data_IF_759342726621
#
_entry.id   IF_759342726621
#
_cell.length_a   1.000
_cell.length_b   1.000
_cell.length_c   1.000
_cell.angle_alpha   90.00
_cell.angle_beta   90.00
_cell.angle_gamma   90.00
#
_symmetry.space_group_name_H-M   'P 1'
#
loop_
_entity.id
_entity.type
_entity.pdbx_description
1 polymer ?
#
# COMPACT_ATOMS: atom_id res chain seq x y z
N UNK A 1 21.13 -18.03 15.18
CA UNK A 1 19.51 -17.56 15.19
C UNK A 1 18.51 -18.48 14.39
N UNK A 2 17.98 -19.09 15.65
CA UNK A 2 17.10 -20.20 15.32
C UNK A 2 15.90 -19.62 15.88
N UNK A 3 15.37 -20.05 14.84
CA UNK A 3 13.69 -19.98 15.02
C UNK A 3 12.74 -20.14 15.67
N UNK A 4 12.36 -19.01 16.38
CA UNK A 4 11.01 -19.29 17.46
C UNK A 4 9.67 -19.55 16.70
N UNK A 5 9.85 -21.28 16.89
CA UNK A 5 8.84 -21.94 16.29
C UNK A 5 7.48 -21.78 17.07
N UNK A 6 6.39 -21.21 17.09
CA UNK A 6 6.06 -20.75 17.63
C UNK A 6 5.05 -21.68 18.28
N UNK A 7 5.60 -20.87 19.90
CA UNK A 7 5.06 -22.06 21.02
C UNK A 7 3.62 -22.25 20.74
N UNK A 8 2.84 -21.52 21.13
CA UNK A 8 1.15 -21.60 20.67
C UNK A 8 0.83 -23.18 19.48
N UNK A 9 1.47 -23.70 18.17
CA UNK A 9 1.10 -24.70 17.87
C UNK A 9 1.87 -25.83 18.27
N UNK A 10 2.80 -25.85 18.87
CA UNK A 10 3.12 -26.87 19.94
C UNK A 10 2.15 -27.51 20.91
N UNK A 11 1.61 -26.05 21.72
CA UNK A 11 0.80 -26.56 22.39
C UNK A 11 -0.75 -26.93 22.68
N UNK A 12 -1.35 -26.39 20.60
CA UNK A 12 -2.30 -26.99 20.60
C UNK A 12 -1.82 -28.33 20.01
N UNK A 13 -1.03 -28.87 19.39
CA UNK A 13 -0.51 -30.28 19.18
C UNK A 13 -0.64 -31.20 20.29
N UNK A 14 0.08 -30.41 21.25
CA UNK A 14 0.14 -31.08 22.82
C UNK A 14 -1.43 -31.73 23.12
N UNK A 15 -2.02 -30.34 23.12
CA UNK A 15 -2.96 -30.87 23.64
C UNK A 15 -4.58 -31.58 22.87
N UNK A 16 -3.96 -31.70 21.70
CA UNK A 16 -4.79 -33.06 20.69
C UNK A 16 -4.37 -34.14 20.86
N UNK A 17 -2.79 -34.51 21.27
CA UNK A 17 -2.56 -35.53 21.75
C UNK A 17 -3.22 -36.43 22.56
N UNK A 18 -3.19 -35.39 24.02
CA UNK A 18 -3.17 -35.37 25.10
C UNK A 18 -4.79 -36.13 25.16
N UNK A 19 -5.71 -35.45 24.66
CA UNK A 19 -7.24 -35.67 24.54
C UNK A 19 -7.72 -36.71 23.54
N UNK A 20 -6.23 -36.97 22.52
CA UNK A 20 -6.68 -38.24 21.91
C UNK A 20 -6.39 -39.26 22.94
N UNK A 21 -5.41 -39.37 23.15
CA UNK A 21 -5.15 -40.66 24.56
C UNK A 21 -6.05 -40.56 25.40
N UNK A 22 -6.59 -39.68 25.97
CA UNK A 22 -7.99 -39.62 27.10
C UNK A 22 -9.13 -40.00 26.44
N UNK A 23 -8.95 -40.02 24.93
CA UNK A 23 -10.45 -40.48 24.76
C UNK A 23 -10.05 -41.41 24.07
N UNK A 24 -9.17 -42.74 23.57
CA UNK A 24 -8.73 -43.59 23.52
C UNK A 24 -9.04 -44.83 24.97
N UNK A 25 -8.05 -44.09 25.93
CA UNK A 25 -8.36 -44.70 27.55
C UNK A 25 -9.90 -44.67 27.55
N UNK A 26 -10.71 -43.75 27.45
CA UNK A 26 -12.22 -43.31 28.27
C UNK A 26 -13.01 -44.68 26.97
N UNK A 27 -12.77 -44.41 26.10
CA UNK A 27 -13.53 -45.64 25.45
C UNK A 27 -12.87 -46.87 25.70
N UNK A 28 -12.22 -47.42 25.91
CA UNK A 28 -11.38 -49.04 26.09
C UNK A 28 -11.92 -49.18 27.64
N UNK A 29 -11.94 -48.77 28.37
CA UNK A 29 -12.37 -48.62 29.65
C UNK A 29 -14.35 -48.62 29.49
N UNK A 30 -14.88 -48.19 29.03
CA UNK A 30 -16.06 -47.83 28.53
C UNK A 30 -16.78 -49.54 28.01
N UNK A 31 -15.92 -49.81 27.03
CA UNK A 31 -15.86 -51.17 26.45
C UNK A 31 -15.38 -52.73 27.41
N UNK A 32 -15.63 -52.32 28.03
CA UNK A 32 -14.80 -53.14 29.20
C UNK A 32 -15.58 -53.96 30.46
N UNK A 33 -16.94 -53.09 30.56
CA UNK A 33 -17.84 -53.24 31.46
C UNK A 33 -19.47 -54.03 31.08
N UNK A 34 -19.41 -54.41 29.65
CA UNK A 34 -20.64 -54.98 28.98
C UNK A 34 -20.45 -56.46 28.49
N UNK A 35 -21.05 -57.49 28.95
CA UNK A 35 -20.84 -58.73 28.23
C UNK A 35 -21.83 -58.50 27.20
N UNK A 36 -21.24 -58.48 25.75
CA UNK A 36 -21.15 -58.59 24.27
C UNK A 36 -23.07 -58.67 23.68
N UNK A 37 -22.86 -56.78 22.91
CA UNK A 37 -23.86 -56.88 22.40
C UNK A 37 -23.21 -56.48 20.63
N UNK A 38 -24.14 -57.10 19.74
CA UNK A 38 -23.83 -57.27 18.33
C UNK A 38 -23.78 -55.52 17.72
N UNK A 39 -23.52 -54.56 18.47
CA UNK A 39 -23.58 -53.01 18.06
C UNK A 39 -22.03 -52.70 17.78
N UNK A 40 -21.20 -53.35 19.02
CA UNK A 40 -19.70 -52.74 19.30
C UNK A 40 -18.79 -53.04 17.56
N UNK A 41 -18.77 -53.38 16.77
CA UNK A 41 -18.11 -52.87 15.68
C UNK A 41 -18.40 -52.02 14.51
N UNK A 42 -19.88 -51.24 14.65
CA UNK A 42 -20.02 -50.55 13.93
C UNK A 42 -19.57 -49.15 14.80
N UNK A 43 -19.90 -49.27 16.13
CA UNK A 43 -19.35 -48.07 16.71
C UNK A 43 -18.24 -47.59 16.89
N UNK A 44 -17.17 -48.69 16.78
CA UNK A 44 -15.54 -48.52 16.82
C UNK A 44 -15.24 -47.87 15.22
N UNK A 45 -15.26 -48.48 14.15
CA UNK A 45 -15.42 -47.95 13.08
C UNK A 45 -15.65 -46.46 12.95
N UNK A 46 -17.32 -46.12 13.36
CA UNK A 46 -17.51 -45.08 13.36
C UNK A 46 -16.28 -43.61 14.13
N UNK A 47 -16.02 -44.22 14.63
CA UNK A 47 -15.32 -43.24 16.33
C UNK A 47 -14.02 -42.86 15.40
N UNK A 48 -13.30 -44.06 14.96
CA UNK A 48 -11.99 -44.25 14.06
C UNK A 48 -12.08 -43.28 13.08
N UNK A 49 -13.15 -43.24 12.23
CA UNK A 49 -13.59 -42.06 10.68
C UNK A 49 -13.40 -41.12 10.91
N UNK A 50 -14.09 -40.64 12.52
CA UNK A 50 -14.57 -39.63 13.33
C UNK A 50 -13.19 -38.62 13.29
N UNK A 51 -12.05 -39.56 13.78
CA UNK A 51 -10.76 -39.55 14.80
C UNK A 51 -9.48 -38.58 13.52
N UNK A 52 -10.15 -40.10 12.18
CA UNK A 52 -9.13 -39.74 11.18
C UNK A 52 -9.53 -38.34 10.03
N UNK A 53 -10.87 -38.09 10.13
CA UNK A 53 -11.39 -36.97 9.43
C UNK A 53 -11.10 -34.92 10.71
N UNK A 54 -10.74 -35.54 11.98
CA UNK A 54 -10.97 -34.25 12.98
C UNK A 54 -9.19 -33.93 12.54
N UNK A 55 -8.34 -35.27 12.74
CA UNK A 55 -6.97 -35.10 12.43
C UNK A 55 -6.55 -34.28 10.81
N UNK A 56 -7.26 -34.85 9.97
CA UNK A 56 -7.07 -34.48 8.30
C UNK A 56 -7.16 -32.74 8.43
N UNK A 57 -8.74 -32.21 9.14
CA UNK A 57 -9.14 -31.14 9.07
C UNK A 57 -8.12 -30.00 10.08
N UNK A 58 -7.59 -30.80 10.63
CA UNK A 58 -6.56 -29.76 11.92
C UNK A 58 -4.96 -29.54 10.97
N UNK A 59 -4.92 -30.94 10.53
CA UNK A 59 -3.66 -30.73 9.84
C UNK A 59 -4.26 -29.46 8.65
N UNK A 60 -5.10 -29.84 8.64
CA UNK A 60 -5.63 -29.04 6.69
C UNK A 60 -5.35 -27.12 7.11
N UNK A 61 -6.18 -27.25 8.12
CA UNK A 61 -6.21 -25.99 8.73
C UNK A 61 -4.53 -25.10 9.54
N UNK A 62 -3.62 -25.91 10.24
CA UNK A 62 -2.56 -25.59 10.38
C UNK A 62 -1.52 -25.48 8.78
N UNK A 63 -1.03 -25.97 8.16
CA UNK A 63 -1.09 -25.86 6.84
C UNK A 63 -1.58 -24.97 6.17
N UNK A 64 -2.67 -24.68 6.00
CA UNK A 64 -3.35 -23.23 5.59
C UNK A 64 -2.98 -21.75 6.52
N UNK A 65 -2.85 -21.93 7.97
CA UNK A 65 -2.30 -20.97 8.43
C UNK A 65 -0.87 -20.66 8.26
N UNK A 66 0.00 -21.25 8.10
CA UNK A 66 1.42 -21.21 7.76
C UNK A 66 1.56 -20.45 6.67
N UNK A 67 0.90 -21.19 5.55
CA UNK A 67 1.08 -20.43 4.18
C UNK A 67 0.75 -18.89 3.82
N UNK A 68 -0.52 -18.33 4.72
CA UNK A 68 -0.88 -17.29 4.79
C UNK A 68 0.48 -16.45 5.46
N UNK A 69 0.96 -16.63 6.09
CA UNK A 69 2.20 -15.74 6.48
C UNK A 69 3.27 -15.69 5.22
N UNK A 70 3.17 -17.12 4.82
CA UNK A 70 4.93 -16.92 4.33
C UNK A 70 4.28 -16.27 2.59
N UNK A 71 3.42 -16.10 2.04
CA UNK A 71 2.42 -15.95 1.41
C UNK A 71 2.51 -13.90 1.38
N UNK A 72 2.11 -13.54 2.40
CA UNK A 72 1.90 -12.00 2.74
C UNK A 72 3.42 -11.20 2.63
N UNK A 73 4.29 -12.56 3.55
CA UNK A 73 5.48 -12.36 3.46
C UNK A 73 6.63 -11.92 2.53
N UNK A 74 6.59 -12.96 1.52
CA UNK A 74 7.02 -12.74 0.21
C UNK A 74 6.11 -11.67 -0.91
N UNK A 75 5.09 -11.09 -0.75
CA UNK A 75 4.17 -10.08 -1.46
C UNK A 75 4.67 -8.96 -0.74
N UNK A 76 4.72 -9.04 0.41
CA UNK A 76 5.89 -7.63 0.74
C UNK A 76 7.20 -7.36 1.07
N UNK A 77 8.21 -8.87 0.87
CA UNK A 77 9.31 -8.64 0.64
C UNK A 77 9.36 -8.43 -1.16
N UNK A 78 8.46 -8.47 -1.97
CA UNK A 78 8.49 -8.38 -3.53
C UNK A 78 7.96 -7.13 -3.83
N UNK A 79 7.33 -6.36 -3.11
CA UNK A 79 6.96 -5.20 -3.25
C UNK A 79 7.98 -4.14 -2.10
N UNK A 80 8.79 -4.36 -1.13
CA UNK A 80 9.86 -3.82 -1.00
C UNK A 80 10.92 -3.37 -1.65
N UNK A 81 11.69 -5.00 -2.45
CA UNK A 81 12.42 -5.08 -3.20
C UNK A 81 12.28 -4.25 -4.57
N UNK A 82 11.03 -4.32 -4.87
CA UNK A 82 10.66 -3.20 -6.13
C UNK A 82 10.90 -1.77 -5.61
N UNK A 83 10.65 -1.43 -4.68
CA UNK A 83 10.36 -0.01 -4.05
C UNK A 83 12.05 0.27 -3.80
N UNK A 84 12.58 -0.67 -3.35
CA UNK A 84 14.05 -0.31 -2.67
C UNK A 84 15.18 -0.20 -4.04
N UNK A 85 14.76 -1.40 -5.22
CA UNK A 85 15.11 -0.87 -6.68
C UNK A 85 15.17 0.44 -7.60
N UNK A 86 13.64 1.03 -7.16
CA UNK A 86 13.11 2.04 -7.42
C UNK A 86 14.09 3.10 -7.02
N UNK A 87 14.15 3.57 -5.58
CA UNK A 87 14.70 4.55 -4.74
C UNK A 87 15.90 4.61 -4.98
N UNK A 88 16.57 3.52 -5.28
CA UNK A 88 18.78 3.82 -5.99
C UNK A 88 18.44 4.15 -7.35
N UNK A 89 17.68 4.04 -7.72
CA UNK A 89 17.80 4.47 -9.42
C UNK A 89 17.12 5.75 -9.55
N UNK A 90 16.49 6.19 -8.42
CA UNK A 90 15.67 7.60 -8.66
C UNK A 90 16.50 8.79 -7.67
N UNK A 91 17.23 7.90 -6.44
CA UNK A 91 17.68 9.58 -6.33
C UNK A 91 19.17 9.79 -7.06
N UNK A 92 19.51 8.99 -8.30
CA UNK A 92 20.90 9.47 -8.60
C UNK A 92 20.44 9.58 -9.87
N UNK A 93 19.98 9.17 -10.65
CA UNK A 93 19.43 9.23 -12.11
C UNK A 93 18.62 10.05 -12.39
N UNK A 94 17.86 10.38 -11.08
CA UNK A 94 17.03 11.51 -11.62
C UNK A 94 17.05 12.56 -10.83
N UNK A 95 18.55 13.20 -10.52
CA UNK A 95 19.08 14.16 -10.32
C UNK A 95 20.03 14.77 -11.40
N UNK A 96 20.66 13.64 -12.14
CA UNK A 96 21.48 13.32 -13.70
C UNK A 96 20.29 13.86 -14.40
N UNK A 97 19.16 13.39 -14.48
CA UNK A 97 18.01 13.52 -15.52
C UNK A 97 17.50 14.89 -15.23
N UNK A 98 17.29 15.65 -14.23
CA UNK A 98 16.66 16.86 -14.21
C UNK A 98 18.02 18.30 -14.90
N UNK A 99 19.17 17.64 -14.18
CA UNK A 99 20.40 18.34 -14.72
C UNK A 99 20.21 18.44 -16.47
N UNK A 100 19.91 17.14 -17.31
CA UNK A 100 20.11 17.24 -18.58
C UNK A 100 19.16 18.14 -18.88
N UNK A 101 17.38 18.19 -18.18
CA UNK A 101 16.45 18.70 -18.91
C UNK A 101 16.49 20.32 -18.77
N UNK A 102 17.13 20.56 -17.32
CA UNK A 102 17.54 21.70 -17.36
C UNK A 102 18.39 22.67 -18.61
N UNK A 103 19.28 21.99 -18.53
CA UNK A 103 20.63 22.09 -20.09
C UNK A 103 19.36 22.13 -20.98
N UNK A 104 18.91 21.41 -21.42
CA UNK A 104 17.78 21.39 -22.78
C UNK A 104 17.04 22.40 -22.88
N UNK A 105 16.23 22.70 -21.75
CA UNK A 105 15.22 23.48 -21.49
C UNK A 105 15.68 25.46 -21.42
N UNK A 106 17.09 25.51 -20.79
CA UNK A 106 17.37 26.48 -21.00
C UNK A 106 18.09 26.78 -22.46
N UNK A 107 18.99 25.75 -23.20
CA UNK A 107 19.74 25.81 -24.44
C UNK A 107 17.90 26.44 -25.45
N UNK A 108 16.79 25.78 -25.31
CA UNK A 108 15.64 26.05 -26.03
C UNK A 108 15.04 27.45 -25.70
N UNK A 109 15.22 27.64 -24.53
CA UNK A 109 14.61 29.59 -24.37
C UNK A 109 15.58 30.33 -25.09
N UNK A 110 16.82 29.82 -25.41
CA UNK A 110 17.72 30.76 -25.88
C UNK A 110 17.86 30.81 -27.34
N UNK A 111 17.29 29.64 -28.09
CA UNK A 111 17.42 29.49 -29.14
C UNK A 111 15.94 29.95 -29.78
N UNK A 112 14.55 29.81 -28.85
CA UNK A 112 13.39 30.73 -29.37
C UNK A 112 13.84 32.13 -29.25
N UNK A 113 14.56 32.30 -28.78
CA UNK A 113 14.81 34.15 -28.65
C UNK A 113 15.38 34.53 -29.53
N UNK A 114 16.65 33.80 -29.81
CA UNK A 114 17.69 34.36 -31.02
C UNK A 114 16.95 34.24 -32.66
N UNK A 115 15.31 32.96 -32.30
CA UNK A 115 15.22 33.00 -33.27
C UNK A 115 13.60 33.83 -33.83
N UNK A 116 13.97 34.84 -32.97
CA UNK A 116 12.92 35.41 -32.75
C UNK A 116 12.07 36.46 -34.31
N UNK A 117 13.46 36.50 -35.52
CA UNK A 117 12.72 36.81 -36.47
C UNK A 117 12.56 35.43 -37.63
N UNK A 118 12.51 34.42 -37.31
CA UNK A 118 12.35 33.03 -38.15
C UNK A 118 11.81 32.19 -37.59
N UNK A 119 10.30 32.39 -37.92
CA UNK A 119 8.90 31.70 -37.03
C UNK A 119 8.85 30.16 -37.10
N UNK A 120 8.89 29.73 -38.30
CA UNK A 120 9.17 28.05 -38.44
C UNK A 120 9.84 27.51 -37.62
N UNK A 121 11.59 27.97 -37.13
CA UNK A 121 12.54 27.62 -36.51
C UNK A 121 12.17 28.08 -34.56
N UNK A 122 11.47 29.33 -34.68
CA UNK A 122 10.78 29.70 -33.04
C UNK A 122 9.73 28.33 -32.79
N UNK A 123 9.30 28.33 -33.95
CA UNK A 123 8.31 26.71 -33.39
C UNK A 123 8.63 25.86 -33.00
N UNK A 124 9.59 25.46 -33.79
CA UNK A 124 10.65 24.21 -33.34
C UNK A 124 11.18 24.50 -31.64
N UNK A 125 11.84 25.87 -31.62
CA UNK A 125 12.54 25.68 -30.26
C UNK A 125 11.69 25.60 -29.23
N UNK A 126 10.12 26.66 -29.35
CA UNK A 126 9.20 26.83 -28.42
C UNK A 126 8.61 25.21 -28.12
N UNK A 127 8.82 23.84 -29.38
CA UNK A 127 8.33 22.83 -28.92
C UNK A 127 9.17 21.65 -28.54
N UNK A 128 10.37 22.08 -28.43
CA UNK A 128 11.56 21.16 -27.55
C UNK A 128 11.67 21.62 -26.20
N UNK A 129 10.93 22.97 -26.07
CA UNK A 129 10.94 23.72 -24.85
C UNK A 129 9.43 23.07 -23.93
N UNK A 130 8.43 23.13 -24.43
CA UNK A 130 7.29 21.89 -24.11
C UNK A 130 7.24 20.91 -23.84
N UNK A 131 8.05 20.01 -24.59
CA UNK A 131 8.64 18.82 -24.33
C UNK A 131 9.66 18.57 -23.18
N UNK A 132 10.30 19.57 -23.13
CA UNK A 132 11.36 19.59 -22.05
C UNK A 132 10.74 19.62 -20.41
N UNK A 133 9.88 20.89 -20.63
CA UNK A 133 9.08 21.01 -19.24
C UNK A 133 8.13 19.83 -18.90
N UNK A 134 7.67 19.46 -19.44
CA UNK A 134 6.74 17.65 -19.71
C UNK A 134 7.73 17.02 -19.29
N UNK A 135 8.66 16.54 -19.82
CA UNK A 135 9.47 16.22 -19.23
C UNK A 135 9.83 16.02 -17.71
N UNK A 136 10.39 17.07 -17.45
CA UNK A 136 10.58 17.69 -15.95
C UNK A 136 9.53 17.61 -15.21
N UNK A 137 8.47 17.30 -15.60
CA UNK A 137 7.48 17.42 -14.38
C UNK A 137 6.92 15.66 -14.06
N UNK A 138 7.46 14.97 -15.06
CA UNK A 138 7.07 13.50 -15.03
C UNK A 138 7.88 13.17 -14.34
N UNK A 139 9.23 13.15 -14.72
CA UNK A 139 10.17 12.89 -13.62
C UNK A 139 10.04 13.14 -12.13
N UNK A 140 9.94 14.39 -11.73
CA UNK A 140 9.62 14.96 -10.44
C UNK A 140 8.39 14.33 -10.19
N UNK A 141 7.16 13.69 -10.30
CA UNK A 141 6.43 13.08 -10.27
C UNK A 141 6.67 11.32 -9.52
N UNK A 142 8.29 10.70 -10.44
CA UNK A 142 8.18 9.46 -10.27
C UNK A 142 9.29 9.21 -9.17
N UNK A 143 10.18 10.56 -9.11
CA UNK A 143 10.81 10.90 -7.83
C UNK A 143 10.26 10.77 -6.67
N UNK A 144 8.96 11.59 -6.64
CA UNK A 144 8.16 11.95 -5.34
C UNK A 144 7.43 10.81 -4.93
N UNK A 145 7.56 9.80 -6.02
CA UNK A 145 6.83 8.79 -5.58
C UNK A 145 7.90 7.44 -5.14
N UNK A 146 9.18 7.50 -5.67
CA UNK A 146 10.21 6.41 -5.28
C UNK A 146 10.89 6.83 -4.03
N UNK A 147 10.53 8.35 -3.81
CA UNK A 147 11.19 8.46 -2.13
C UNK A 147 10.93 8.00 -0.77
N UNK A 148 11.83 6.67 -0.85
CA UNK A 148 11.34 6.45 0.75
C UNK A 148 12.26 7.47 1.57
N UNK A 149 11.83 8.53 2.53
CA UNK A 149 12.08 9.17 3.53
C UNK A 149 11.24 8.63 4.34
N UNK A 150 12.20 8.27 6.26
CA UNK A 150 11.38 7.30 7.15
C UNK A 150 10.22 8.36 7.20
N UNK A 151 9.31 7.81 7.54
CA UNK A 151 7.71 8.15 7.81
C UNK A 151 8.20 9.54 9.35
N UNK A 152 8.22 10.29 8.97
CA UNK A 152 8.33 11.54 10.61
C UNK A 152 6.95 11.77 11.03
N UNK A 153 6.55 10.55 11.93
CA UNK A 153 5.39 11.01 11.80
C UNK A 153 5.02 11.81 13.21
N UNK A 154 3.85 12.53 12.79
CA UNK A 154 3.69 13.45 13.86
C UNK A 154 2.27 13.66 14.04
N UNK A 155 1.72 13.70 15.54
CA UNK A 155 0.59 13.91 15.72
C UNK A 155 -0.02 15.35 15.55
N UNK A 156 -1.31 15.75 14.36
CA UNK A 156 -1.57 16.95 13.45
C UNK A 156 -2.86 16.92 13.88
N UNK A 157 -3.97 18.13 13.80
CA UNK A 157 -5.25 18.01 13.30
C UNK A 157 -5.39 18.22 11.80
N UNK A 158 -6.09 17.27 11.05
CA UNK A 158 -6.19 17.35 9.66
C UNK A 158 -6.90 18.68 8.99
N UNK A 159 -7.77 19.03 9.76
CA UNK A 159 -8.41 19.96 9.36
C UNK A 159 -7.77 21.81 9.61
N UNK A 160 -6.47 22.12 10.42
CA UNK A 160 -5.78 22.72 10.39
C UNK A 160 -5.17 22.77 9.46
N UNK A 161 -4.37 21.78 9.21
CA UNK A 161 -3.54 21.78 7.74
C UNK A 161 -4.15 21.48 6.53
N UNK A 162 -5.09 20.87 6.70
CA UNK A 162 -5.79 21.28 4.85
C UNK A 162 -6.14 22.45 4.78
N UNK A 163 -6.55 23.31 5.71
CA UNK A 163 -6.98 24.86 5.93
C UNK A 163 -5.72 25.57 5.60
N UNK A 164 -4.52 25.28 6.16
CA UNK A 164 -3.04 25.93 5.87
C UNK A 164 -2.85 25.22 4.25
N UNK A 165 -2.95 24.45 3.91
CA UNK A 165 -2.72 23.78 2.28
C UNK A 165 -3.08 24.56 1.51
N UNK A 166 -4.82 25.14 1.69
CA UNK A 166 -5.75 25.49 1.13
C UNK A 166 -4.90 26.43 -0.13
N UNK A 167 -4.44 27.59 0.15
CA UNK A 167 -4.12 28.53 -0.77
C UNK A 167 -2.99 28.21 -1.89
N UNK A 168 -2.31 27.28 -1.18
CA UNK A 168 -1.22 26.45 -2.18
C UNK A 168 -2.03 25.36 -3.58
N UNK A 169 -3.07 24.79 -2.86
CA UNK A 169 -4.30 23.98 -3.04
C UNK A 169 -4.87 24.84 -4.66
N UNK A 170 -5.31 26.04 -4.37
CA UNK A 170 -5.97 26.31 -4.90
C UNK A 170 -4.88 27.26 -6.33
N UNK A 171 -3.63 27.83 -6.16
CA UNK A 171 -2.79 27.87 -7.29
C UNK A 171 -2.52 26.41 -7.80
N UNK A 172 -2.42 25.47 -7.64
CA UNK A 172 -2.16 24.30 -8.23
C UNK A 172 -3.48 24.10 -9.03
N UNK A 173 -4.56 24.27 -9.03
CA UNK A 173 -5.89 23.81 -9.19
C UNK A 173 -5.68 24.88 -10.37
N UNK A 174 -5.29 25.74 -10.35
CA UNK A 174 -5.54 27.00 -11.64
C UNK A 174 -6.23 27.49 -11.69
N UNK A 175 -6.73 28.46 -12.74
CA UNK A 175 -7.69 29.39 -13.11
C UNK A 175 -9.00 29.19 -13.62
N UNK A 176 -9.38 27.53 -13.87
CA UNK A 176 -10.40 27.14 -14.06
C UNK A 176 -11.05 26.05 -13.16
N UNK A 177 -10.25 25.96 -11.74
CA UNK A 177 -11.03 25.04 -10.90
C UNK A 177 -10.96 25.27 -9.71
N UNK A 178 -12.08 25.13 -9.18
CA UNK A 178 -12.25 25.94 -7.49
C UNK A 178 -11.97 24.65 -6.26
N UNK A 179 -11.17 25.08 -5.43
CA UNK A 179 -10.94 23.81 -4.28
C UNK A 179 -11.76 24.49 -2.95
N UNK A 180 -12.57 23.52 -3.07
CA UNK A 180 -13.85 23.92 -1.68
C UNK A 180 -13.57 22.91 -0.64
N UNK A 181 -13.16 23.07 0.87
CA UNK A 181 -12.46 22.81 1.65
C UNK A 181 -13.44 23.40 2.73
N UNK A 182 -14.39 21.95 3.59
CA UNK A 182 -15.57 21.96 4.45
C UNK A 182 -14.70 21.40 6.16
N UNK A 183 -13.50 22.16 6.88
CA UNK A 183 -13.33 21.64 7.95
C UNK A 183 -14.16 21.00 8.62
N UNK A 184 -13.87 19.84 9.69
CA UNK A 184 -14.66 19.31 10.49
C UNK A 184 -14.97 20.49 11.51
N UNK A 185 -16.25 19.87 12.09
CA UNK A 185 -17.04 20.75 13.57
C UNK A 185 -15.68 20.19 14.41
N UNK A 186 -15.31 18.94 14.69
CA UNK A 186 -14.52 18.63 15.84
C UNK A 186 -13.25 18.25 15.22
N UNK A 187 -12.20 18.71 15.92
CA UNK A 187 -10.97 17.97 15.78
C UNK A 187 -10.82 17.11 15.10
N UNK A 188 -10.24 16.14 14.27
CA UNK A 188 -9.34 15.26 13.67
C UNK A 188 -8.37 15.04 14.20
N UNK A 189 -7.55 14.45 15.18
CA UNK A 189 -6.13 14.41 15.51
C UNK A 189 -5.63 12.83 14.66
N UNK A 190 -4.43 13.16 14.10
CA UNK A 190 -4.24 12.11 13.22
C UNK A 190 -2.29 12.08 13.44
N UNK A 191 -1.66 10.98 13.71
CA UNK A 191 -0.62 10.45 13.68
C UNK A 191 -0.19 10.05 12.14
N UNK A 192 0.25 11.21 11.33
CA UNK A 192 0.83 10.92 9.84
C UNK A 192 2.52 11.91 10.00
N UNK A 193 2.90 11.56 7.99
CA UNK A 193 3.75 12.37 8.01
C UNK A 193 3.81 13.41 6.94
N UNK A 194 3.96 14.45 7.95
CA UNK A 194 3.62 15.77 7.20
C UNK A 194 3.58 16.01 5.62
N UNK A 195 4.66 15.85 5.24
CA UNK A 195 5.47 16.02 3.93
C UNK A 195 4.42 15.26 2.90
N UNK A 196 4.36 13.88 3.54
CA UNK A 196 3.38 12.60 2.96
C UNK A 196 1.92 13.00 2.50
N UNK A 197 1.16 13.52 3.55
CA UNK A 197 0.01 13.91 3.77
C UNK A 197 -0.50 15.08 2.77
N UNK A 198 0.62 16.60 2.76
CA UNK A 198 0.60 17.74 1.78
C UNK A 198 0.48 17.02 0.20
N UNK A 199 1.56 16.34 -0.15
CA UNK A 199 2.26 15.66 -1.33
C UNK A 199 0.56 14.77 -1.74
N UNK A 200 0.24 13.72 -0.97
CA UNK A 200 -1.38 13.16 -1.07
C UNK A 200 -2.17 14.05 -1.82
N UNK A 201 -2.68 14.89 -1.09
CA UNK A 201 -3.87 16.16 -1.13
C UNK A 201 -3.54 16.90 -2.42
N UNK A 202 -2.17 17.43 -2.75
CA UNK A 202 -1.90 18.19 -3.43
C UNK A 202 -2.15 17.45 -4.68
N UNK A 203 -1.69 16.03 -4.95
CA UNK A 203 -1.86 15.29 -5.94
C UNK A 203 -3.02 14.91 -6.49
N UNK A 204 -3.85 14.59 -5.38
CA UNK A 204 -5.63 14.41 -5.43
C UNK A 204 -6.18 15.96 -6.05
N UNK A 205 -5.49 16.90 -5.71
CA UNK A 205 -6.00 18.20 -6.24
C UNK A 205 -5.27 18.46 -8.11
N UNK A 206 -4.26 17.97 -8.35
CA UNK A 206 -3.82 17.97 -9.64
C UNK A 206 -4.86 16.79 -10.42
N UNK A 207 -4.44 15.63 -10.22
CA UNK A 207 -5.80 14.52 -10.63
C UNK A 207 -7.26 15.00 -10.94
N UNK A 208 -7.43 16.02 -10.26
CA UNK A 208 -8.73 16.39 -10.05
C UNK A 208 -8.93 17.36 -11.63
N UNK A 209 -8.06 18.27 -11.66
CA UNK A 209 -7.96 19.25 -12.54
C UNK A 209 -7.70 18.57 -13.84
N UNK A 210 -6.91 17.66 -14.19
CA UNK A 210 -6.09 17.32 -14.96
C UNK A 210 -7.71 16.41 -15.69
N UNK A 211 -8.82 15.62 -14.76
CA UNK A 211 -9.76 14.94 -15.22
C UNK A 211 -11.27 16.12 -15.74
N UNK A 212 -10.88 17.45 -15.13
CA UNK A 212 -11.59 18.46 -15.26
C UNK A 212 -10.93 19.39 -16.72
N UNK A 213 -11.18 19.66 -17.72
CA UNK A 213 -10.45 20.38 -18.89
C UNK A 213 -11.47 21.94 -18.84
N UNK A 214 -12.92 21.24 -18.88
CA UNK A 214 -13.32 22.85 -19.26
C UNK A 214 -13.57 23.34 -17.70
N UNK A 215 -12.86 23.27 -16.52
CA UNK A 215 -13.09 23.94 -15.29
C UNK A 215 -14.25 22.62 -14.52
N UNK A 216 -14.10 23.20 -13.57
CA UNK A 216 -15.60 22.78 -12.15
C UNK A 216 -14.49 23.48 -10.85
N UNK A 217 -15.42 22.44 -9.79
CA UNK A 217 -15.08 22.43 -8.44
C UNK A 217 -14.73 20.99 -7.86
N UNK A 218 -13.51 20.64 -7.26
CA UNK A 218 -13.06 19.88 -6.55
C UNK A 218 -12.79 20.30 -4.81
N UNK A 219 -13.57 19.13 -3.99
CA UNK A 219 -13.53 19.54 -2.95
C UNK A 219 -13.79 18.22 -1.80
N UNK A 220 -13.80 18.92 -0.46
CA UNK A 220 -14.46 17.74 0.44
C UNK A 220 -16.07 17.94 0.63
N UNK A 221 -16.94 16.83 0.60
CA UNK A 221 -17.78 16.38 0.75
C UNK A 221 -18.67 16.03 2.10
N UNK A 222 -19.36 16.65 2.51
CA UNK A 222 -19.92 16.23 3.66
C UNK A 222 -20.47 14.96 3.49
N UNK A 223 -19.90 13.61 4.47
CA UNK A 223 -20.83 12.05 4.84
C UNK A 223 -21.52 12.80 5.76
N UNK A 224 -22.88 12.59 5.35
CA UNK A 224 -23.89 12.18 6.30
C UNK A 224 -23.99 11.11 7.06
#
# INVERSE_FOLDING_TARGET
MFRKIDLASYRIAAIYCAAGLVYIWLSDWIVVGERSPDWRPGIETLKGSLFVIASAVLIAWLARREMRHFDNALRVSHAAQRMEALGRITSGVAHDFNNLLTLVISNAEILEQELADQPEQRACAASILSAGERGAQLVTHLLTFARERPARLVEMDIGERIAALHPILERSAGAGVSVSFVPPEVPIRVLSDLAQLDAAVLNLVINARDAMPAGGMCGSRRML
#
